data_IF_767326067142
#
_entry.id   IF_767326067142
#
_cell.length_a   1.000
_cell.length_b   1.000
_cell.length_c   1.000
_cell.angle_alpha   90.00
_cell.angle_beta   90.00
_cell.angle_gamma   90.00
#
_symmetry.space_group_name_H-M   'P 1'
#
loop_
_entity.id
_entity.type
_entity.pdbx_description
1 polymer ?
#
# COMPACT_ATOMS: atom_id res chain seq x y z
N UNK A 1 3.68 -10.37 8.74
CA UNK A 1 3.72 -11.41 9.79
C UNK A 1 2.11 -12.28 9.00
N UNK A 2 1.94 -13.58 9.57
CA UNK A 2 1.20 -14.33 8.93
C UNK A 2 -0.40 -14.13 8.47
N UNK A 3 -0.63 -14.20 7.36
CA UNK A 3 -2.16 -14.60 6.68
C UNK A 3 -2.13 -15.38 8.04
N UNK A 4 -3.54 -14.69 8.72
CA UNK A 4 -4.00 -15.17 10.33
C UNK A 4 -5.62 -15.43 9.63
N UNK A 5 -6.47 -14.93 8.68
CA UNK A 5 -7.54 -15.66 8.51
C UNK A 5 -7.83 -17.16 8.23
N UNK A 6 -8.69 -17.57 9.38
CA UNK A 6 -8.80 -18.94 9.13
C UNK A 6 -10.10 -19.36 8.12
N UNK A 7 -11.00 -18.07 7.71
CA UNK A 7 -11.84 -18.86 6.72
C UNK A 7 -10.90 -18.38 5.26
N UNK A 8 -9.64 -17.95 4.77
CA UNK A 8 -9.81 -17.57 3.39
C UNK A 8 -9.37 -19.23 2.39
N UNK A 9 -9.56 -19.84 1.20
CA UNK A 9 -9.73 -20.61 0.89
C UNK A 9 -8.18 -20.28 0.16
N UNK A 10 -7.66 -21.51 -0.07
CA UNK A 10 -6.13 -21.70 -0.19
C UNK A 10 -5.62 -20.78 -1.48
N UNK A 11 -6.33 -20.25 -2.61
CA UNK A 11 -6.25 -19.07 -3.49
C UNK A 11 -6.15 -17.87 -2.92
N UNK A 12 -7.63 -17.55 -1.74
CA UNK A 12 -7.43 -16.41 -0.96
C UNK A 12 -5.85 -16.15 -0.43
N UNK A 13 -5.80 -16.85 0.30
CA UNK A 13 -4.48 -17.12 1.32
C UNK A 13 -3.59 -16.43 0.22
N UNK A 14 -3.27 -17.44 -1.23
CA UNK A 14 -2.03 -17.14 -1.80
C UNK A 14 -2.29 -15.78 -2.59
N UNK A 15 -3.40 -15.07 -2.70
CA UNK A 15 -3.51 -13.68 -3.42
C UNK A 15 -2.76 -13.03 -1.79
N UNK A 16 -3.53 -12.96 -0.65
CA UNK A 16 -3.19 -12.05 0.70
C UNK A 16 -1.27 -12.49 0.74
N UNK A 17 -0.93 -13.31 0.34
CA UNK A 17 0.65 -13.96 0.38
C UNK A 17 1.24 -13.05 -0.32
N UNK A 18 1.02 -13.04 -2.08
CA UNK A 18 1.13 -12.49 -2.65
C UNK A 18 1.38 -10.86 -2.35
N UNK A 19 0.17 -10.21 -1.90
CA UNK A 19 0.33 -8.83 -1.46
C UNK A 19 1.65 -8.31 -0.64
N UNK A 20 1.53 -9.36 0.57
CA UNK A 20 2.46 -8.85 1.64
C UNK A 20 4.13 -9.48 0.98
N UNK A 21 4.36 -10.05 0.55
CA UNK A 21 5.21 -9.89 -0.36
C UNK A 21 6.09 -9.38 -1.46
N UNK A 22 5.01 -8.24 -2.31
CA UNK A 22 5.27 -7.61 -3.60
C UNK A 22 5.13 -6.22 -2.39
N UNK A 23 4.28 -5.72 -1.69
CA UNK A 23 4.41 -4.18 -1.17
C UNK A 23 5.12 -4.01 0.40
N UNK A 24 5.95 -5.30 0.95
CA UNK A 24 6.25 -5.52 1.89
C UNK A 24 5.22 -5.00 3.43
N UNK A 25 4.03 -4.97 3.14
CA UNK A 25 3.09 -5.09 4.01
C UNK A 25 1.88 -6.02 4.68
N UNK A 26 1.50 -5.75 5.80
CA UNK A 26 0.72 -6.95 6.10
C UNK A 26 -0.62 -6.48 5.65
N UNK A 27 -1.43 -7.99 4.76
CA UNK A 27 -2.92 -7.55 4.72
C UNK A 27 -3.73 -7.12 5.87
N UNK A 28 -4.63 -6.51 5.37
CA UNK A 28 -5.71 -5.81 6.56
C UNK A 28 -6.66 -6.88 6.05
N UNK A 29 -8.02 -6.40 6.72
CA UNK A 29 -9.10 -6.95 6.92
C UNK A 29 -9.51 -8.07 7.19
N UNK A 30 -8.47 -9.30 7.70
CA UNK A 30 -8.80 -10.86 7.86
C UNK A 30 -9.12 -11.13 8.66
N UNK A 31 -9.58 -10.15 9.56
CA UNK A 31 -10.97 -10.46 11.01
C UNK A 31 -12.23 -10.50 10.42
N UNK A 32 -12.34 -9.39 9.82
CA UNK A 32 -13.66 -8.88 8.83
C UNK A 32 -13.81 -9.84 7.82
N UNK A 33 -13.06 -10.71 7.12
CA UNK A 33 -13.12 -11.25 6.50
C UNK A 33 -13.71 -13.06 6.96
N UNK A 34 -12.87 -13.04 7.97
CA UNK A 34 -13.26 -14.35 8.91
C UNK A 34 -14.68 -14.20 9.53
N UNK A 35 -14.87 -12.93 10.22
CA UNK A 35 -16.27 -12.44 10.81
C UNK A 35 -17.91 -12.96 9.79
N UNK A 36 -17.02 -12.66 8.73
CA UNK A 36 -18.42 -12.64 7.21
C UNK A 36 -18.85 -11.13 7.50
N UNK A 37 -18.17 -9.67 8.03
CA UNK A 37 -18.79 -8.57 7.78
C UNK A 37 -18.26 -8.16 5.92
N UNK A 38 -17.31 -8.57 6.05
CA UNK A 38 -15.99 -8.31 4.49
C UNK A 38 -15.99 -9.66 3.89
N UNK A 39 -16.30 -9.60 2.42
CA UNK A 39 -15.65 -10.18 1.45
C UNK A 39 -14.66 -10.20 0.97
N UNK A 40 -13.78 -11.39 0.85
CA UNK A 40 -12.75 -11.53 0.17
C UNK A 40 -12.44 -10.20 -0.99
N UNK A 41 -13.25 -10.36 -2.03
CA UNK A 41 -13.38 -9.07 -2.89
C UNK A 41 -13.22 -7.81 -2.23
N UNK A 42 -13.94 -7.36 -1.47
CA UNK A 42 -13.66 -5.94 -0.40
C UNK A 42 -12.60 -6.04 0.41
N UNK A 43 -12.00 -7.28 0.92
CA UNK A 43 -10.86 -6.74 1.37
C UNK A 43 -9.33 -6.83 0.62
N UNK A 44 -9.52 -7.60 -0.78
CA UNK A 44 -8.76 -7.60 -1.93
C UNK A 44 -8.64 -6.26 -2.22
N UNK A 45 -9.77 -5.59 -2.56
CA UNK A 45 -9.99 -4.03 -3.06
C UNK A 45 -9.18 -3.29 -1.97
N UNK A 46 -9.58 -3.16 -0.90
CA UNK A 46 -8.98 -2.23 0.18
C UNK A 46 -7.73 -2.44 0.77
N UNK A 47 -7.25 -3.44 0.54
CA UNK A 47 -5.58 -3.27 0.56
C UNK A 47 -4.31 -3.01 -0.69
N UNK A 48 -5.45 -2.93 -1.74
CA UNK A 48 -5.30 -2.38 -3.39
C UNK A 48 -5.21 -0.50 -3.37
N UNK A 49 -6.45 -0.27 -2.18
CA UNK A 49 -6.48 1.28 -2.57
C UNK A 49 -5.69 1.87 -1.53
N UNK A 50 -5.58 0.94 -0.36
CA UNK A 50 -4.66 1.90 0.43
C UNK A 50 -3.10 1.48 0.41
N UNK A 51 -2.48 0.95 0.01
CA UNK A 51 -1.40 0.43 -0.58
C UNK A 51 -1.14 1.52 -1.96
N UNK A 52 -1.87 2.26 -2.76
CA UNK A 52 -1.89 3.06 -3.79
C UNK A 52 -1.69 3.98 -2.95
N UNK A 53 -2.96 4.71 -2.47
CA UNK A 53 -2.82 6.11 -1.68
C UNK A 53 -1.36 6.22 -0.48
N UNK A 54 -0.95 4.66 0.10
CA UNK A 54 0.26 4.72 0.80
C UNK A 54 1.39 5.20 -0.35
N UNK A 55 1.64 4.29 -0.99
CA UNK A 55 2.34 4.36 -2.35
C UNK A 55 2.72 5.96 -2.72
N UNK A 56 1.65 6.29 -3.16
CA UNK A 56 1.47 8.32 -3.52
C UNK A 56 2.06 8.87 -2.67
N UNK A 57 1.74 8.72 -1.66
CA UNK A 57 2.29 10.04 -0.50
C UNK A 57 3.64 9.45 0.01
N UNK A 58 4.21 8.21 -0.06
CA UNK A 58 5.74 8.24 -0.38
C UNK A 58 6.34 8.72 -1.38
N UNK A 59 6.17 8.28 -2.72
CA UNK A 59 6.36 9.16 -3.31
C UNK A 59 7.02 10.81 -3.79
N UNK A 60 5.52 11.53 -3.24
CA UNK A 60 5.68 12.78 -2.61
C UNK A 60 6.72 13.52 -1.89
N UNK A 61 6.69 12.57 -0.60
CA UNK A 61 7.50 13.06 0.40
C UNK A 61 9.25 12.23 -0.45
N UNK A 62 9.32 11.08 -0.83
CA UNK A 62 11.19 11.05 -1.21
C UNK A 62 11.13 12.25 -2.55
N UNK A 63 9.98 12.01 -3.32
CA UNK A 63 10.27 13.47 -4.82
C UNK A 63 10.58 14.65 -3.52
N UNK A 64 9.81 15.37 -2.23
CA UNK A 64 9.98 16.94 -1.77
C UNK A 64 11.65 17.20 -1.05
N UNK A 65 11.96 15.83 -0.55
CA UNK A 65 13.52 15.53 -0.03
C UNK A 65 14.42 15.42 -0.82
N UNK A 66 14.18 15.23 -2.24
CA UNK A 66 15.25 14.96 -3.50
C UNK A 66 16.22 15.88 -3.65
N UNK A 67 17.84 15.85 -3.11
CA UNK A 67 18.78 16.76 -3.06
C UNK A 67 18.62 17.69 -4.40
N UNK A 68 18.42 16.94 -5.49
CA UNK A 68 18.69 17.39 -6.82
C UNK A 68 17.48 18.64 -7.17
N UNK A 69 16.11 18.36 -6.11
CA UNK A 69 15.46 19.39 -6.63
C UNK A 69 15.56 21.09 -5.17
N UNK A 70 16.54 20.70 -4.22
CA UNK A 70 17.05 21.66 -3.68
C UNK A 70 17.65 23.32 -4.46
N UNK A 71 17.67 23.01 -5.59
CA UNK A 71 18.90 23.86 -6.63
C UNK A 71 18.08 24.81 -7.44
N UNK A 72 17.01 24.48 -7.62
CA UNK A 72 16.07 25.53 -8.66
C UNK A 72 15.70 26.56 -7.71
N UNK A 73 16.55 27.38 -6.70
CA UNK A 73 16.50 28.77 -6.96
C UNK A 73 17.01 29.69 -8.01
N UNK A 74 16.10 29.35 -9.13
CA UNK A 74 16.66 30.43 -9.87
C UNK A 74 16.16 32.04 -9.58
N UNK A 75 17.34 32.41 -9.02
CA UNK A 75 17.35 33.85 -8.86
C UNK A 75 17.74 34.66 -10.12
N UNK A 76 16.79 34.64 -10.57
CA UNK A 76 16.37 35.75 -11.88
C UNK A 76 16.69 37.28 -11.57
N UNK A 77 17.61 37.18 -11.07
CA UNK A 77 18.39 38.18 -10.89
C UNK A 77 18.72 38.44 -12.34
N UNK A 78 19.12 39.67 -13.64
CA UNK A 78 19.24 40.40 -13.96
C UNK A 78 18.91 40.60 -15.07
N UNK A 79 18.40 41.96 -15.48
CA UNK A 79 17.88 42.30 -16.85
C UNK A 79 16.98 43.55 -16.86
#
# INVERSE_FOLDING_TARGET
>A
MPITSTKATEAQRAWLKQYEDKTGFEPMHQDELDSGEMTFAAVAQGNIDWFEAWAAEAHLAIQKNNPATEGEDDSHADG
#
